data_IF_050165410439
#
_entry.id   IF_050165410439
#
_cell.length_a   1.000
_cell.length_b   1.000
_cell.length_c   1.000
_cell.angle_alpha   90.00
_cell.angle_beta   90.00
_cell.angle_gamma   90.00
#
_symmetry.space_group_name_H-M   'P 1'
#
loop_
_entity.id
_entity.type
_entity.pdbx_description
1 polymer ?
#
# COMPACT_ATOMS: atom_id res chain seq x y z
N UNK A 1 63.97 17.45 26.31
CA UNK A 1 64.91 16.27 26.59
C UNK A 1 65.49 16.42 28.47
N UNK A 2 65.35 15.44 29.13
CA UNK A 2 66.02 15.26 30.24
C UNK A 2 65.32 16.13 31.71
N UNK A 3 65.19 16.12 33.01
CA UNK A 3 64.96 14.77 33.48
C UNK A 3 64.33 15.06 35.15
N UNK A 4 63.61 13.77 35.63
CA UNK A 4 63.37 13.72 37.16
C UNK A 4 64.42 13.81 37.81
N UNK A 5 64.59 13.45 39.12
CA UNK A 5 63.85 12.31 39.69
C UNK A 5 62.73 12.43 41.24
N UNK A 6 62.66 11.58 41.39
CA UNK A 6 62.20 10.79 42.66
C UNK A 6 62.38 11.63 44.00
N UNK A 7 61.21 11.42 45.00
CA UNK A 7 61.23 10.11 46.06
C UNK A 7 60.01 10.23 46.63
N UNK A 8 59.88 8.72 46.97
CA UNK A 8 59.38 8.22 47.95
C UNK A 8 58.34 8.83 49.50
N UNK A 9 57.18 8.00 50.50
CA UNK A 9 57.41 6.71 50.32
C UNK A 9 56.21 6.68 52.14
N UNK A 10 55.62 5.20 52.29
CA UNK A 10 54.90 4.79 53.59
C UNK A 10 53.65 5.84 53.30
N UNK A 11 52.35 4.68 53.87
CA UNK A 11 52.35 3.23 54.14
C UNK A 11 51.25 3.63 55.74
N UNK A 12 50.50 2.91 56.40
CA UNK A 12 49.37 1.67 56.14
C UNK A 12 48.15 1.59 56.52
N UNK A 13 47.23 0.88 56.50
CA UNK A 13 46.51 0.07 57.50
C UNK A 13 45.29 0.70 58.27
N UNK A 14 44.25 0.30 58.88
CA UNK A 14 43.54 -0.81 58.44
C UNK A 14 41.89 -0.95 59.17
N UNK A 15 40.39 -1.78 58.56
CA UNK A 15 39.76 -1.80 59.66
C UNK A 15 39.15 -1.42 61.05
N UNK A 16 37.95 -1.67 61.24
CA UNK A 16 37.35 -2.17 60.72
C UNK A 16 35.65 -1.87 61.68
N UNK A 17 34.58 -2.05 60.96
CA UNK A 17 33.02 -2.64 61.15
C UNK A 17 32.32 -1.61 62.57
N UNK A 18 30.76 -1.79 61.85
CA UNK A 18 29.56 -1.70 62.73
C UNK A 18 28.49 -0.39 63.05
N UNK A 19 27.28 -0.84 62.72
CA UNK A 19 25.96 -0.10 62.36
C UNK A 19 25.54 0.63 63.67
N UNK A 20 24.82 1.54 63.47
CA UNK A 20 23.29 1.56 63.55
C UNK A 20 22.43 1.73 62.80
N UNK A 21 20.97 1.84 62.79
CA UNK A 21 19.89 1.95 61.67
C UNK A 21 19.08 2.88 61.90
N UNK A 22 18.35 3.32 61.15
CA UNK A 22 16.94 4.43 60.62
C UNK A 22 17.35 6.19 60.34
N UNK A 23 16.96 6.45 59.22
CA UNK A 23 15.67 5.96 58.39
C UNK A 23 14.80 7.05 57.82
N UNK A 24 14.05 6.94 56.63
CA UNK A 24 14.00 8.30 56.07
C UNK A 24 14.46 8.06 54.28
N UNK A 25 14.24 6.97 53.03
CA UNK A 25 13.18 7.43 52.41
C UNK A 25 13.31 8.42 51.19
N UNK A 26 13.82 8.21 49.99
CA UNK A 26 13.29 8.30 48.75
C UNK A 26 14.39 7.65 47.69
N UNK A 27 14.42 6.68 46.75
CA UNK A 27 14.95 6.51 45.78
C UNK A 27 13.97 5.70 45.15
N UNK A 28 13.83 6.59 43.82
CA UNK A 28 13.13 5.82 42.27
C UNK A 28 13.64 4.99 41.99
N UNK A 29 12.55 3.62 42.00
CA UNK A 29 12.27 2.53 41.31
C UNK A 29 12.49 2.57 40.44
N UNK A 30 13.44 1.70 39.31
CA UNK A 30 13.33 1.24 38.09
C UNK A 30 12.42 0.44 37.68
N UNK A 31 11.66 0.61 37.17
CA UNK A 31 10.24 0.19 36.59
C UNK A 31 10.90 -0.55 35.34
N UNK A 32 11.41 -1.59 35.07
CA UNK A 32 11.80 -2.68 34.00
C UNK A 32 10.75 -3.08 33.95
N UNK A 33 9.55 -2.28 32.98
CA UNK A 33 8.49 -2.88 32.23
C UNK A 33 8.66 -4.08 31.21
N UNK A 34 8.28 -4.91 31.87
CA UNK A 34 7.71 -6.31 31.27
C UNK A 34 7.07 -6.82 30.69
N UNK A 35 6.69 -6.27 29.19
CA UNK A 35 5.12 -5.97 29.17
C UNK A 35 4.83 -7.40 28.79
N UNK A 36 4.35 -8.29 29.52
CA UNK A 36 3.51 -9.69 29.51
C UNK A 36 2.08 -9.35 28.28
N UNK A 37 2.69 -9.69 27.31
CA UNK A 37 1.81 -9.61 25.88
C UNK A 37 0.68 -10.44 26.05
N UNK A 38 -0.11 -10.09 26.63
CA UNK A 38 -1.43 -11.63 26.86
C UNK A 38 -2.22 -11.12 25.74
N UNK A 39 -2.72 -12.02 24.95
CA UNK A 39 -3.34 -11.86 23.53
C UNK A 39 -4.62 -12.10 24.02
N UNK A 40 -5.76 -12.12 23.11
CA UNK A 40 -7.41 -11.79 23.57
C UNK A 40 -7.39 -13.47 23.15
N UNK A 41 -7.64 -14.69 23.80
CA UNK A 41 -8.21 -15.70 23.57
C UNK A 41 -9.88 -15.36 23.06
N UNK A 42 -10.21 -16.25 21.60
CA UNK A 42 -11.66 -16.26 20.83
C UNK A 42 -11.90 -17.50 20.76
N UNK A 43 -12.10 -18.72 21.35
CA UNK A 43 -12.24 -20.18 21.05
C UNK A 43 -10.91 -20.43 20.97
N UNK A 44 -10.36 -21.24 20.38
CA UNK A 44 -8.73 -22.21 20.66
C UNK A 44 -7.49 -21.32 20.34
N UNK A 45 -8.01 -20.03 19.32
CA UNK A 45 -7.43 -18.84 18.81
C UNK A 45 -6.88 -18.07 19.81
N UNK A 46 -5.45 -17.84 19.78
CA UNK A 46 -5.12 -16.32 20.89
C UNK A 46 -4.98 -15.51 19.62
N UNK A 47 -5.78 -14.42 19.95
CA UNK A 47 -5.76 -13.01 18.87
C UNK A 47 -4.40 -12.29 19.76
N UNK A 48 -3.35 -11.56 18.78
CA UNK A 48 -2.62 -10.50 19.57
C UNK A 48 -3.28 -9.05 19.82
N UNK A 49 -3.09 -9.01 21.11
CA UNK A 49 -3.97 -6.92 21.33
C UNK A 49 -3.76 -6.45 20.28
N UNK A 50 -4.82 -5.87 19.64
CA UNK A 50 -5.09 -5.09 18.36
C UNK A 50 -4.54 -3.75 18.95
N UNK A 51 -2.90 -3.28 19.03
CA UNK A 51 -2.54 -2.70 18.81
C UNK A 51 -2.42 -1.18 17.71
N UNK A 52 -3.08 -1.04 17.45
CA UNK A 52 -3.07 0.30 16.39
C UNK A 52 -2.16 2.12 16.57
N UNK A 53 -0.73 1.39 16.93
CA UNK A 53 0.34 2.50 16.65
C UNK A 53 0.46 2.76 14.95
N UNK A 54 0.49 4.47 15.05
CA UNK A 54 0.89 4.77 13.54
C UNK A 54 2.17 4.15 13.14
N UNK A 55 2.76 3.64 14.24
CA UNK A 55 4.41 3.16 13.97
C UNK A 55 4.34 1.41 13.22
N UNK A 56 2.53 1.33 13.00
CA UNK A 56 2.77 -0.63 12.42
C UNK A 56 2.74 -0.22 10.55
N UNK A 57 3.83 0.53 10.55
CA UNK A 57 3.95 0.81 8.83
C UNK A 57 4.51 0.24 8.30
N UNK A 58 5.61 -0.53 9.49
CA UNK A 58 6.71 -1.36 8.78
C UNK A 58 6.28 -2.83 8.47
N UNK A 59 6.52 -3.41 7.56
CA UNK A 59 6.29 -4.93 7.52
C UNK A 59 7.52 -5.87 8.30
N UNK A 60 7.56 -6.75 8.85
CA UNK A 60 8.53 -7.74 9.59
C UNK A 60 9.32 -8.71 8.58
N UNK A 61 10.54 -8.61 9.19
CA UNK A 61 11.80 -9.12 8.03
C UNK A 61 11.08 -10.90 7.77
N UNK A 62 10.64 -11.29 8.31
CA UNK A 62 9.84 -12.54 8.19
C UNK A 62 8.74 -13.03 7.24
N UNK A 63 7.97 -11.61 7.27
CA UNK A 63 7.33 -10.94 6.23
C UNK A 63 7.91 -11.04 4.89
N UNK A 64 9.04 -10.45 4.59
CA UNK A 64 9.52 -9.65 3.33
C UNK A 64 9.25 -11.37 2.08
N UNK A 65 9.88 -12.30 3.15
CA UNK A 65 9.98 -13.84 2.08
C UNK A 65 10.05 -15.00 3.15
N UNK A 66 8.92 -16.07 2.92
CA UNK A 66 8.41 -15.80 1.86
C UNK A 66 7.61 -15.14 1.30
N UNK A 67 6.90 -13.85 0.04
CA UNK A 67 6.11 -13.16 0.05
C UNK A 67 5.09 -14.34 -0.37
N UNK A 68 3.69 -13.40 0.01
CA UNK A 68 2.15 -14.37 -0.45
C UNK A 68 2.27 -14.79 -2.02
N UNK A 69 3.16 -14.18 -3.04
CA UNK A 69 3.34 -14.17 -4.37
C UNK A 69 3.72 -15.44 -4.69
N UNK A 70 4.91 -15.82 -3.70
CA UNK A 70 6.01 -16.77 -3.92
C UNK A 70 5.07 -17.63 -3.58
N UNK A 71 4.03 -17.81 -2.27
CA UNK A 71 3.51 -19.01 -2.10
C UNK A 71 2.61 -19.23 -3.11
N UNK A 72 2.37 -18.84 -3.92
CA UNK A 72 0.88 -19.10 -4.96
C UNK A 72 2.43 -18.94 -6.13
N UNK A 73 3.38 -19.04 -6.42
CA UNK A 73 4.58 -19.64 -6.84
C UNK A 73 5.01 -18.51 -7.86
N UNK A 74 4.42 -17.44 -7.92
CA UNK A 74 5.73 -16.44 -8.54
C UNK A 74 7.06 -15.96 -8.05
N UNK A 75 7.88 -16.07 -8.85
CA UNK A 75 9.09 -16.01 -8.85
C UNK A 75 9.14 -14.24 -8.71
N UNK A 76 10.38 -14.54 -7.73
CA UNK A 76 11.17 -13.09 -6.89
C UNK A 76 11.35 -11.72 -7.84
N UNK A 77 12.18 -12.06 -9.37
CA UNK A 77 12.23 -11.18 -9.92
C UNK A 77 10.93 -10.79 -10.31
N UNK A 78 10.24 -11.72 -11.47
CA UNK A 78 8.71 -11.36 -11.48
C UNK A 78 7.90 -10.54 -11.27
N UNK A 79 7.85 -10.87 -9.65
CA UNK A 79 6.98 -10.15 -8.48
C UNK A 79 7.68 -8.58 -8.40
N UNK A 80 9.16 -8.41 -8.03
CA UNK A 80 9.98 -7.24 -8.20
C UNK A 80 9.50 -6.34 -9.29
N UNK A 81 9.21 -6.94 -10.67
CA UNK A 81 8.79 -6.20 -11.75
C UNK A 81 7.67 -5.89 -11.84
N UNK A 82 6.33 -6.32 -11.55
CA UNK A 82 5.25 -6.31 -11.35
C UNK A 82 5.04 -4.97 -10.37
N UNK A 83 5.97 -5.21 -9.19
CA UNK A 83 5.91 -4.30 -7.99
C UNK A 83 6.36 -2.83 -8.54
N UNK A 84 7.34 -2.82 -9.07
CA UNK A 84 7.61 -1.44 -9.83
C UNK A 84 7.26 -0.74 -11.01
N UNK A 85 6.75 -1.92 -11.81
CA UNK A 85 5.46 -1.45 -12.90
C UNK A 85 4.25 -0.89 -12.32
N UNK A 86 3.72 -1.72 -11.32
CA UNK A 86 2.70 -0.61 -10.57
C UNK A 86 2.70 0.59 -9.78
N UNK A 87 4.50 1.07 -9.56
CA UNK A 87 4.50 1.78 -8.85
C UNK A 87 4.69 2.98 -10.17
N UNK A 88 4.87 2.95 -11.24
CA UNK A 88 5.04 3.51 -12.25
C UNK A 88 3.82 3.74 -13.06
N UNK A 89 2.90 3.12 -12.60
CA UNK A 89 1.66 3.62 -13.62
C UNK A 89 0.72 4.22 -12.23
N UNK A 90 0.98 4.20 -11.35
CA UNK A 90 0.81 5.20 -10.09
C UNK A 90 1.24 6.31 -10.05
N UNK A 91 2.41 6.77 -10.56
CA UNK A 91 2.97 7.77 -10.91
C UNK A 91 2.74 8.52 -12.32
N UNK A 92 2.79 7.72 -13.40
CA UNK A 92 2.20 8.39 -14.72
C UNK A 92 0.65 8.72 -14.94
N UNK A 93 -0.45 7.81 -13.61
CA UNK A 93 -1.52 8.12 -14.09
C UNK A 93 -1.90 9.27 -13.08
N UNK A 94 -0.94 9.48 -12.12
CA UNK A 94 -0.99 10.76 -10.96
C UNK A 94 -0.99 12.14 -11.87
N UNK A 95 0.53 12.23 -12.67
CA UNK A 95 0.70 12.81 -13.64
C UNK A 95 -0.96 13.42 -14.27
N UNK A 96 -1.17 12.48 -15.13
CA UNK A 96 -2.27 12.72 -15.77
C UNK A 96 -3.53 13.18 -15.21
N UNK A 97 -3.59 13.07 -13.97
CA UNK A 97 -4.55 13.29 -13.53
C UNK A 97 -4.27 14.51 -12.29
N UNK A 98 -3.20 14.86 -12.46
CA UNK A 98 -2.70 16.29 -11.87
C UNK A 98 -2.73 16.11 -10.17
N UNK A 99 -2.41 14.70 -10.08
CA UNK A 99 -2.30 15.02 -8.23
C UNK A 99 -0.69 15.31 -7.90
N UNK A 100 -0.53 16.12 -6.19
CA UNK A 100 0.61 16.37 -5.81
C UNK A 100 1.49 14.84 -5.85
N UNK A 101 2.68 15.35 -5.63
CA UNK A 101 3.83 14.12 -5.69
C UNK A 101 3.51 13.50 -4.11
N UNK A 102 2.93 14.14 -3.44
CA UNK A 102 2.84 12.95 -1.89
C UNK A 102 1.58 12.19 -2.17
N UNK A 103 1.01 12.61 -2.81
CA UNK A 103 -0.50 11.31 -3.23
C UNK A 103 0.02 10.60 -4.45
N UNK A 104 1.01 10.75 -5.20
CA UNK A 104 1.51 9.66 -5.91
C UNK A 104 2.23 8.79 -5.08
N UNK A 105 3.46 8.94 -4.13
CA UNK A 105 4.20 8.58 -3.28
C UNK A 105 3.51 7.71 -2.20
N UNK A 106 2.01 7.92 -1.88
CA UNK A 106 1.27 7.74 -0.67
C UNK A 106 0.73 6.61 -1.26
N UNK A 107 0.30 6.37 -2.67
CA UNK A 107 -0.39 5.93 -3.72
C UNK A 107 0.35 4.16 -3.90
N UNK A 108 1.84 4.53 -4.21
CA UNK A 108 2.85 3.80 -3.81
C UNK A 108 3.11 3.16 -3.28
N UNK A 109 3.18 3.63 -1.69
CA UNK A 109 3.70 2.97 -0.02
C UNK A 109 2.31 1.83 0.12
N UNK A 110 1.34 2.67 -0.34
CA UNK A 110 -0.15 1.27 0.02
C UNK A 110 0.29 0.19 -1.19
N UNK A 111 0.41 0.61 -2.30
CA UNK A 111 0.68 -0.60 -2.95
C UNK A 111 1.69 -1.41 -2.86
N UNK A 112 2.56 -1.23 -2.48
CA UNK A 112 3.64 -2.39 -1.55
C UNK A 112 3.37 -2.80 -0.42
N UNK A 113 2.71 -2.20 0.75
CA UNK A 113 2.18 -2.82 1.85
C UNK A 113 1.10 -3.74 1.13
N UNK A 114 -0.10 -3.42 0.50
CA UNK A 114 -0.94 -4.29 -0.40
C UNK A 114 -0.50 -5.41 -0.60
N UNK A 115 0.32 -5.62 -1.45
CA UNK A 115 0.96 -6.93 -2.16
C UNK A 115 2.26 -7.51 -1.33
N UNK A 116 2.61 -7.13 -0.03
CA UNK A 116 3.11 -7.48 0.98
C UNK A 116 2.49 -8.85 1.74
N UNK A 117 1.19 -8.28 1.94
CA UNK A 117 0.30 -9.20 2.42
C UNK A 117 -0.50 -9.69 1.77
N UNK A 118 -0.57 -9.41 0.52
CA UNK A 118 -1.74 -9.78 -0.55
C UNK A 118 -1.14 -10.51 -1.82
N UNK A 119 -1.52 -11.63 -2.15
CA UNK A 119 -0.51 -11.94 -3.95
C UNK A 119 -0.80 -11.62 -4.84
N UNK A 120 -0.02 -10.78 -5.63
CA UNK A 120 -0.69 -10.89 -7.07
C UNK A 120 -1.37 -11.88 -8.13
N UNK A 121 -1.11 -13.32 -7.76
CA UNK A 121 -1.93 -14.38 -8.46
C UNK A 121 -3.54 -14.18 -8.40
N UNK A 122 -3.67 -13.61 -7.10
CA UNK A 122 -4.95 -13.40 -6.27
C UNK A 122 -5.48 -12.46 -6.64
N UNK A 123 -4.77 -11.41 -6.97
CA UNK A 123 -5.31 -9.60 -6.98
C UNK A 123 -4.93 -9.19 -8.39
N UNK A 124 -5.64 -8.80 -9.39
CA UNK A 124 -4.98 -8.05 -10.23
C UNK A 124 -4.63 -6.77 -10.21
N UNK A 125 -3.06 -6.89 -10.39
CA UNK A 125 -2.14 -5.26 -10.13
C UNK A 125 -2.69 -3.39 -10.87
N UNK A 126 -3.75 -3.86 -12.16
CA UNK A 126 -4.17 -2.85 -12.45
C UNK A 126 -5.48 -2.28 -11.72
N UNK A 127 -6.19 -2.93 -11.20
CA UNK A 127 -7.13 -3.06 -10.23
C UNK A 127 -6.79 -2.23 -8.55
N UNK A 128 -5.80 -2.80 -8.79
CA UNK A 128 -5.16 -2.30 -7.26
C UNK A 128 -4.72 -0.88 -7.25
N UNK A 129 -4.18 -0.43 -8.10
CA UNK A 129 -3.05 0.48 -8.59
C UNK A 129 -4.53 1.64 -8.69
N UNK A 130 -5.26 1.18 -9.62
CA UNK A 130 -6.35 2.13 -9.94
C UNK A 130 -7.21 2.70 -8.35
N UNK A 131 -7.09 1.64 -7.64
CA UNK A 131 -7.84 1.54 -5.98
C UNK A 131 -7.05 2.17 -5.26
N UNK A 132 -5.35 1.91 -4.96
CA UNK A 132 -4.31 2.43 -4.22
C UNK A 132 -4.45 4.18 -5.01
N UNK A 133 -4.25 4.64 -5.83
CA UNK A 133 -4.10 5.70 -6.55
C UNK A 133 -5.73 6.82 -5.72
N UNK A 134 -6.26 5.93 -6.46
CA UNK A 134 -8.03 7.15 -5.66
C UNK A 134 -8.21 7.04 -4.38
N UNK A 135 -7.83 6.26 -3.88
CA UNK A 135 -7.72 6.11 -2.04
C UNK A 135 -6.87 7.09 -1.41
N UNK A 136 -5.41 7.31 -2.63
CA UNK A 136 -4.37 8.26 -1.48
C UNK A 136 -4.88 9.54 -2.26
N UNK A 137 -5.32 9.75 -2.97
CA UNK A 137 -6.13 11.22 -3.73
C UNK A 137 -7.41 11.64 -2.77
N UNK A 138 -7.95 11.06 -2.01
CA UNK A 138 -8.80 11.25 -0.72
C UNK A 138 -7.91 11.47 0.37
N UNK A 139 -7.00 10.46 0.99
CA UNK A 139 -6.38 10.50 1.78
C UNK A 139 -5.52 12.24 1.84
N UNK A 140 -4.71 12.45 0.71
CA UNK A 140 -4.18 13.87 0.64
C UNK A 140 -5.36 14.95 0.24
N UNK A 141 -5.98 15.16 0.68
CA UNK A 141 -7.18 16.16 0.46
C UNK A 141 -7.49 16.49 -1.29
N UNK A 142 -7.26 15.99 -2.08
CA UNK A 142 -6.72 15.92 -3.47
C UNK A 142 -8.00 14.76 -4.15
N UNK A 143 -8.93 14.76 -3.88
CA UNK A 143 -9.89 14.03 -4.44
C UNK A 143 -9.82 13.97 -6.08
N UNK A 144 -10.15 12.41 -6.59
CA UNK A 144 -10.50 12.58 -8.14
C UNK A 144 -11.41 11.45 -8.64
N UNK A 145 -12.45 11.80 -9.48
CA UNK A 145 -13.30 10.95 -9.53
C UNK A 145 -13.33 10.04 -10.32
N UNK A 146 -13.24 8.37 -9.86
CA UNK A 146 -13.18 7.33 -10.03
C UNK A 146 -13.44 6.92 -11.93
N UNK A 147 -14.16 7.64 -12.21
CA UNK A 147 -14.35 7.58 -13.91
C UNK A 147 -13.08 8.27 -14.90
N UNK A 148 -12.66 9.35 -13.77
CA UNK A 148 -11.19 10.18 -14.51
C UNK A 148 -9.78 9.11 -13.94
N UNK A 149 -9.77 8.36 -13.26
CA UNK A 149 -9.00 7.24 -12.75
C UNK A 149 -8.66 6.30 -14.06
N UNK A 150 -10.31 5.24 -14.36
CA UNK A 150 -10.03 4.43 -14.93
C UNK A 150 -10.18 5.04 -16.73
N UNK A 151 -10.15 6.57 -16.95
CA UNK A 151 -10.10 6.67 -18.31
C UNK A 151 -8.65 7.19 -18.19
N UNK A 152 -8.11 7.68 -16.77
CA UNK A 152 -6.09 7.20 -17.70
C UNK A 152 -5.69 6.27 -17.56
N UNK A 153 -5.73 5.12 -16.86
CA UNK A 153 -5.69 3.73 -17.10
C UNK A 153 -5.43 3.16 -18.10
N UNK A 154 -6.94 3.06 -18.78
CA UNK A 154 -6.89 2.90 -20.17
C UNK A 154 -6.49 3.49 -21.05
N UNK A 155 -6.31 4.70 -20.78
CA UNK A 155 -5.40 5.55 -21.54
C UNK A 155 -3.61 5.19 -21.92
N UNK A 156 -3.38 4.55 -20.54
CA UNK A 156 -2.22 4.35 -20.72
C UNK A 156 -1.88 2.69 -20.97
N UNK A 157 -2.94 2.43 -20.56
CA UNK A 157 -2.87 1.11 -21.83
C UNK A 157 -2.72 0.76 -23.06
N UNK A 158 -3.76 1.86 -23.91
CA UNK A 158 -3.59 2.01 -24.95
C UNK A 158 -2.09 2.38 -25.49
N UNK A 159 -1.28 3.40 -24.68
CA UNK A 159 -0.12 3.82 -25.14
C UNK A 159 0.74 2.64 -25.35
N UNK A 160 0.61 1.60 -24.22
CA UNK A 160 1.69 0.65 -23.67
C UNK A 160 1.27 -0.22 -24.82
N UNK A 161 0.36 -0.41 -25.19
CA UNK A 161 0.21 -1.53 -26.30
C UNK A 161 0.16 -1.31 -27.65
N UNK A 162 0.67 -0.12 -28.22
CA UNK A 162 0.76 0.70 -29.01
C UNK A 162 -0.53 1.27 -30.39
N UNK A 163 -1.31 1.21 -29.87
CA UNK A 163 -3.08 1.36 -29.91
C UNK A 163 -3.13 2.56 -29.89
N UNK A 164 -3.54 2.86 -31.35
CA UNK A 164 -4.56 4.07 -31.35
C UNK A 164 -5.59 4.74 -29.96
N UNK A 165 -5.41 5.99 -29.78
CA UNK A 165 -5.87 6.01 -28.46
C UNK A 165 -7.62 6.50 -29.17
N UNK A 166 -8.26 5.86 -28.18
CA UNK A 166 -9.71 5.53 -28.95
C UNK A 166 -10.36 5.74 -26.94
N UNK A 167 -11.64 6.70 -27.53
CA UNK A 167 -11.95 7.02 -25.81
C UNK A 167 -12.78 5.69 -25.45
N UNK A 168 -12.95 5.96 -23.97
CA UNK A 168 -13.52 4.89 -22.72
C UNK A 168 -15.02 4.93 -23.76
N UNK A 169 -15.39 3.71 -23.71
CA UNK A 169 -16.55 3.12 -23.95
C UNK A 169 -17.30 2.75 -22.56
N UNK A 170 -18.66 3.56 -22.39
CA UNK A 170 -19.20 3.90 -20.57
C UNK A 170 -20.33 2.05 -20.74
N UNK A 171 -19.72 0.94 -21.60
CA UNK A 171 -20.47 -0.54 -21.53
C UNK A 171 -20.25 -0.98 -20.26
N UNK A 172 -20.77 -2.30 -20.14
CA UNK A 172 -21.28 -3.13 -19.39
C UNK A 172 -19.71 -3.70 -18.35
N UNK A 173 -18.54 -3.58 -19.00
CA UNK A 173 -17.13 -3.84 -18.92
C UNK A 173 -16.95 -2.28 -18.07
N UNK A 174 -16.92 -1.51 -18.51
CA UNK A 174 -16.85 -0.27 -17.84
C UNK A 174 -17.64 -0.35 -16.07
N UNK A 175 -18.72 -0.47 -16.32
CA UNK A 175 -19.27 -0.67 -15.14
C UNK A 175 -19.01 -1.72 -14.27
N UNK A 176 -18.33 -3.02 -14.97
CA UNK A 176 -17.71 -4.31 -13.85
C UNK A 176 -16.47 -3.73 -13.31
N UNK A 177 -15.44 -3.25 -14.45
CA UNK A 177 -13.93 -2.65 -13.98
C UNK A 177 -14.31 -1.73 -12.91
N UNK A 178 -15.10 -0.53 -13.04
CA UNK A 178 -15.45 0.65 -11.63
C UNK A 178 -15.83 -0.37 -10.44
N UNK A 179 -17.22 -1.24 -10.28
CA UNK A 179 -17.56 -2.17 -9.50
C UNK A 179 -16.01 -2.99 -8.68
N UNK A 180 -15.28 -3.14 -9.58
CA UNK A 180 -13.93 -4.32 -8.86
C UNK A 180 -13.13 -2.96 -8.69
N UNK A 181 -13.17 -1.60 -9.15
CA UNK A 181 -11.97 -0.74 -8.08
C UNK A 181 -12.45 -0.68 -7.01
N UNK A 182 -13.71 -0.32 -6.98
CA UNK A 182 -14.52 0.07 -5.78
C UNK A 182 -14.18 -1.32 -4.12
N UNK A 183 -14.51 -2.30 -5.26
CA UNK A 183 -14.17 -3.78 -4.06
C UNK A 183 -13.05 -3.27 -3.65
N UNK A 184 -11.76 -2.79 -4.47
CA UNK A 184 -10.23 -3.68 -4.26
C UNK A 184 -10.28 -2.31 -3.42
N UNK A 185 -10.45 -1.38 -3.44
CA UNK A 185 -10.20 -0.21 -2.52
C UNK A 185 -10.69 -0.26 -0.99
N UNK A 186 -11.50 -0.76 -0.91
CA UNK A 186 -12.39 -1.82 0.20
C UNK A 186 -11.13 -2.87 0.93
N UNK A 187 -10.89 -3.57 0.10
CA UNK A 187 -9.65 -4.65 0.31
C UNK A 187 -8.64 -3.60 0.90
N UNK A 188 -8.00 -2.79 0.24
CA UNK A 188 -6.69 -1.79 0.50
C UNK A 188 -6.83 -1.63 1.96
N UNK A 189 -8.32 -0.72 2.46
CA UNK A 189 -8.36 -0.28 3.44
C UNK A 189 -8.78 -1.53 4.59
N UNK A 190 -9.04 -2.44 4.30
CA UNK A 190 -9.26 -3.91 5.21
C UNK A 190 -7.82 -4.75 5.79
N UNK A 191 -6.97 -4.99 4.56
CA UNK A 191 -5.68 -5.59 4.69
C UNK A 191 -4.51 -4.41 5.61
N UNK A 192 -4.72 -3.05 5.53
CA UNK A 192 -3.74 -2.24 5.71
C UNK A 192 -4.35 -1.57 7.47
N UNK A 193 -5.43 -2.57 7.70
CA UNK A 193 -6.36 -2.38 8.90
C UNK A 193 -6.23 -0.77 9.53
N UNK A 194 -6.65 -0.16 8.17
CA UNK A 194 -7.24 1.38 8.38
C UNK A 194 -5.45 1.92 8.32
N UNK A 195 -5.14 1.87 8.61
CA UNK A 195 -3.48 2.28 8.89
C UNK A 195 -2.98 2.44 7.30
N UNK A 196 -3.39 3.94 6.61
CA UNK A 196 -3.09 4.41 5.29
C UNK A 196 -2.56 5.75 5.42
N UNK A 197 -2.21 6.07 6.71
CA UNK A 197 -1.15 7.15 6.85
C UNK A 197 0.26 7.11 6.48
N UNK A 198 0.99 7.46 5.64
CA UNK A 198 1.92 7.63 5.29
C UNK A 198 2.76 8.58 5.57
N UNK A 199 4.17 8.39 6.53
CA UNK A 199 5.06 9.68 6.08
C UNK A 199 6.32 9.52 5.84
N UNK A 200 6.47 10.84 4.91
CA UNK A 200 6.98 11.30 3.24
C UNK A 200 8.53 12.02 3.87
N UNK A 201 9.72 11.04 3.80
CA UNK A 201 11.12 11.82 3.78
C UNK A 201 11.19 13.36 3.44
N UNK A 202 10.35 13.98 2.27
CA UNK A 202 10.89 15.05 1.15
C UNK A 202 11.05 16.10 2.56
N UNK A 203 10.52 16.27 3.79
CA UNK A 203 10.31 17.05 4.18
C UNK A 203 11.47 16.93 5.32
N UNK A 204 11.94 15.84 5.77
CA UNK A 204 13.09 15.23 6.71
C UNK A 204 14.29 15.65 6.21
N UNK A 205 14.21 15.27 4.88
CA UNK A 205 15.45 15.45 3.65
C UNK A 205 16.09 17.16 4.01
N UNK A 206 15.08 18.07 4.06
CA UNK A 206 15.41 18.98 3.81
C UNK A 206 16.14 19.95 5.40
N UNK A 207 14.82 19.46 6.59
CA UNK A 207 15.00 18.99 7.82
C UNK A 207 16.91 19.16 8.23
N UNK A 208 17.22 17.56 7.62
CA UNK A 208 18.42 17.19 8.17
C UNK A 208 19.90 17.98 7.04
N UNK A 209 19.52 18.45 5.92
CA UNK A 209 20.37 19.53 5.15
C UNK A 209 20.83 20.88 5.74
N UNK A 210 19.57 21.46 6.13
CA UNK A 210 19.94 22.54 7.59
C UNK A 210 20.48 22.12 8.21
N UNK A 211 20.42 21.54 9.29
CA UNK A 211 21.34 20.75 10.06
C UNK A 211 22.67 20.58 9.65
N UNK A 212 22.88 20.06 8.60
CA UNK A 212 24.32 20.23 7.95
C UNK A 212 24.68 21.39 7.30
N UNK A 213 23.82 22.12 7.28
CA UNK A 213 24.29 23.29 6.97
C UNK A 213 24.81 23.52 4.91
N UNK A 214 23.58 22.83 4.74
CA UNK A 214 23.71 22.34 3.46
C UNK A 214 22.50 22.75 2.53
N UNK A 215 21.39 23.21 3.15
CA UNK A 215 20.26 23.51 2.74
C UNK A 215 20.60 24.70 1.65
N UNK A 216 21.51 25.37 1.57
CA UNK A 216 21.70 26.15 0.42
C UNK A 216 21.88 25.46 -0.98
N UNK A 217 23.01 24.88 -1.32
CA UNK A 217 22.63 23.81 -1.97
C UNK A 217 21.84 22.93 -2.73
N UNK A 218 20.73 23.86 -3.42
CA UNK A 218 19.94 23.11 -4.32
C UNK A 218 19.79 22.07 -4.87
N UNK A 219 21.02 22.09 -5.42
CA UNK A 219 21.47 20.81 -6.24
C UNK A 219 21.71 19.33 -5.67
N UNK A 220 22.16 19.63 -4.31
CA UNK A 220 22.40 18.55 -3.21
C UNK A 220 20.98 18.22 -2.89
N UNK A 221 19.91 19.22 -2.21
CA UNK A 221 18.76 18.89 -2.09
C UNK A 221 17.96 19.00 -3.43
N UNK A 222 17.71 18.65 -4.16
CA UNK A 222 17.03 18.28 -5.53
C UNK A 222 17.68 16.53 -5.89
N UNK A 223 18.84 16.45 -5.86
CA UNK A 223 19.44 14.75 -6.05
C UNK A 223 18.88 14.06 -4.70
N UNK A 224 18.67 14.32 -4.09
CA UNK A 224 18.50 14.08 -2.54
C UNK A 224 16.83 13.59 -2.52
N UNK A 225 16.26 13.87 -2.90
CA UNK A 225 14.61 14.25 -3.69
C UNK A 225 14.51 13.03 -4.60
N UNK A 226 15.23 13.64 -5.74
CA UNK A 226 15.43 12.90 -7.03
C UNK A 226 15.50 10.71 -6.79
N UNK A 227 16.36 10.42 -5.94
CA UNK A 227 16.39 9.57 -5.05
C UNK A 227 15.87 9.21 -4.48
N UNK A 228 14.98 9.70 -3.74
CA UNK A 228 14.26 9.34 -2.53
C UNK A 228 12.66 9.42 -3.95
N UNK A 229 12.26 9.47 -4.56
CA UNK A 229 11.33 9.69 -5.63
C UNK A 229 11.71 8.32 -6.09
N UNK A 230 12.83 7.99 -6.30
CA UNK A 230 13.05 6.81 -7.28
C UNK A 230 13.08 5.61 -6.52
N UNK A 231 13.58 5.63 -4.98
CA UNK A 231 12.77 4.82 -4.13
C UNK A 231 11.88 4.05 -3.68
N UNK A 232 10.88 5.18 -4.18
CA UNK A 232 9.35 4.57 -3.90
C UNK A 232 8.89 3.81 -4.76
N UNK A 233 9.81 3.00 -5.83
CA UNK A 233 9.39 1.90 -7.04
C UNK A 233 10.31 0.76 -5.79
N UNK A 234 11.09 0.61 -4.75
CA UNK A 234 11.70 -0.37 -4.11
C UNK A 234 10.78 -0.60 -2.96
N UNK A 235 11.44 -1.66 -2.18
CA UNK A 235 10.74 -1.76 -0.72
C UNK A 235 11.08 -1.22 0.47
N UNK A 236 11.99 -0.43 0.34
CA UNK A 236 12.93 0.46 1.06
C UNK A 236 11.41 1.58 2.29
N UNK A 237 10.48 1.72 1.61
CA UNK A 237 9.06 2.30 2.18
C UNK A 237 7.97 1.39 3.14
N UNK A 238 8.50 0.44 3.07
CA UNK A 238 7.98 -0.48 3.81
C UNK A 238 9.01 -1.22 4.98
N UNK A 239 10.36 -1.03 5.00
CA UNK A 239 11.17 -1.93 5.20
C UNK A 239 11.82 -1.19 6.71
N UNK A 240 11.90 0.35 6.29
CA UNK A 240 12.61 1.25 7.13
C UNK A 240 12.18 2.69 7.46
N UNK A 241 12.19 3.09 8.52
CA UNK A 241 11.78 4.25 8.78
C UNK A 241 11.91 5.54 7.75
N UNK A 242 11.26 6.89 7.57
CA UNK A 242 11.34 7.50 6.45
C UNK A 242 12.52 8.44 7.12
N UNK A 243 13.08 8.49 8.55
CA UNK A 243 14.40 8.88 8.68
C UNK A 243 15.68 8.35 8.60
N UNK A 244 15.46 6.62 8.53
CA UNK A 244 16.33 6.35 7.42
C UNK A 244 16.79 6.41 6.03
N UNK A 245 15.15 6.61 5.49
CA UNK A 245 15.36 6.81 4.48
C UNK A 245 15.95 8.45 4.01
N UNK A 246 15.48 9.02 4.47
CA UNK A 246 15.97 10.59 4.59
C UNK A 246 17.62 10.69 4.61
N UNK A 247 18.20 9.78 5.75
CA UNK A 247 19.68 9.76 5.52
C UNK A 247 20.45 9.15 4.56
N UNK A 248 19.94 7.95 3.93
CA UNK A 248 20.08 7.39 3.06
C UNK A 248 20.32 7.63 1.36
N UNK A 249 19.26 8.98 1.27
CA UNK A 249 19.04 9.59 0.06
C UNK A 249 19.97 10.57 -0.28
N UNK A 250 20.50 11.59 1.33
CA UNK A 250 21.28 12.91 1.40
C UNK A 250 22.73 11.66 1.13
N UNK A 251 22.68 10.63 1.63
CA UNK A 251 24.40 10.56 1.78
C UNK A 251 24.76 9.93 0.12
N UNK A 252 23.75 9.25 -0.46
CA UNK A 252 24.07 8.76 -1.98
C UNK A 252 23.75 10.37 -2.87
N UNK A 253 23.28 10.85 -2.60
CA UNK A 253 23.53 12.91 -3.60
C UNK A 253 25.01 13.24 -3.09
N UNK A 254 25.12 13.41 -1.89
CA UNK A 254 26.46 14.02 -1.42
C UNK A 254 27.72 12.84 -2.29
N UNK A 255 27.23 11.41 -2.22
CA UNK A 255 28.45 10.96 -2.50
C UNK A 255 28.04 11.16 -4.51
N UNK A 256 27.38 11.09 -5.15
CA UNK A 256 27.12 10.93 -6.58
C UNK A 256 27.64 12.90 -6.58
N UNK A 257 27.23 13.67 -5.78
CA UNK A 257 27.60 15.13 -5.96
C UNK A 257 29.17 15.28 -6.09
N UNK A 258 30.27 14.61 -5.12
CA UNK A 258 31.53 14.29 -4.14
C UNK A 258 31.50 15.67 -3.32
N UNK A 259 30.28 15.57 -2.80
CA UNK A 259 30.05 16.29 -1.78
C UNK A 259 30.84 16.08 -0.09
N UNK A 260 31.86 16.47 0.70
CA UNK A 260 32.10 15.79 1.61
C UNK A 260 31.00 15.96 2.98
N UNK A 261 30.70 15.18 3.77
CA UNK A 261 29.77 14.92 4.73
C UNK A 261 30.80 14.74 6.35
N UNK A 262 30.28 15.31 7.78
CA UNK A 262 31.32 15.05 8.66
C UNK A 262 31.23 13.31 8.68
N UNK A 263 32.57 12.83 8.79
CA UNK A 263 32.20 11.62 9.33
C UNK A 263 33.40 10.91 10.85
N UNK A 264 33.39 11.90 11.72
CA UNK A 264 33.75 11.43 12.76
C UNK A 264 33.35 12.53 13.94
N UNK A 265 32.28 12.40 14.45
CA UNK A 265 31.45 11.24 14.36
C UNK A 265 30.78 11.37 13.20
N UNK A 266 30.20 10.27 12.35
CA UNK A 266 29.54 10.25 11.12
C UNK A 266 28.11 10.72 11.39
N UNK A 267 28.11 11.72 10.52
CA UNK A 267 26.67 12.62 10.41
C UNK A 267 25.36 11.95 10.55
N UNK A 268 25.24 11.06 9.91
CA UNK A 268 23.77 9.95 10.21
C UNK A 268 23.49 9.28 11.61
N UNK A 269 24.49 9.42 12.60
CA UNK A 269 24.64 8.86 14.00
C UNK A 269 23.49 9.58 14.87
N UNK A 270 23.74 10.87 13.91
CA UNK A 270 22.72 12.18 15.41
C UNK A 270 21.36 11.85 14.63
N UNK A 271 21.05 11.26 13.81
CA UNK A 271 19.72 10.85 13.14
C UNK A 271 19.53 9.70 13.90
N UNK A 272 20.00 9.09 14.52
CA UNK A 272 19.69 7.55 15.02
C UNK A 272 19.81 6.44 13.67
N UNK A 273 20.26 6.73 12.71
CA UNK A 273 20.58 6.04 11.51
C UNK A 273 21.95 4.67 11.30
N UNK A 274 21.99 3.64 11.27
CA UNK A 274 23.57 2.97 11.00
C UNK A 274 23.78 2.75 9.36
N UNK A 275 25.20 2.79 9.54
CA UNK A 275 26.01 2.75 7.97
C UNK A 275 25.46 1.23 7.31
N UNK A 276 24.74 0.50 8.12
CA UNK A 276 24.24 -0.55 7.23
C UNK A 276 22.74 -0.41 6.75
N UNK A 277 21.89 0.32 7.61
CA UNK A 277 20.72 0.61 7.21
C UNK A 277 21.23 1.36 5.82
N UNK A 278 21.79 2.58 6.01
CA UNK A 278 21.81 3.37 5.03
C UNK A 278 22.61 2.51 3.50
N UNK A 279 23.63 1.74 3.52
CA UNK A 279 24.02 0.50 2.72
C UNK A 279 23.15 0.07 1.79
N UNK A 280 22.04 -0.39 2.76
CA UNK A 280 20.91 -1.06 1.97
C UNK A 280 20.21 -0.63 1.41
N UNK A 281 19.85 0.87 2.11
CA UNK A 281 18.54 1.33 1.05
C UNK A 281 19.31 1.77 -0.25
N UNK A 282 20.82 2.29 -0.06
CA UNK A 282 21.34 2.72 -1.08
C UNK A 282 21.78 1.68 -2.57
N UNK A 283 21.83 0.68 -2.12
CA UNK A 283 22.10 -0.77 -3.09
C UNK A 283 20.40 -0.57 -3.40
N UNK A 284 19.82 -1.24 -2.87
CA UNK A 284 18.41 -1.43 -3.53
C UNK A 284 17.84 -0.04 -4.64
N UNK A 285 18.08 0.97 -4.24
CA UNK A 285 17.79 2.02 -4.76
C UNK A 285 18.63 2.24 -5.57
N UNK A 286 19.79 1.63 -5.92
CA UNK A 286 20.55 1.91 -7.35
C UNK A 286 20.76 0.64 -7.99
N UNK A 287 20.23 -0.50 -7.75
CA UNK A 287 19.84 -1.41 -8.14
C UNK A 287 18.46 -1.38 -9.57
N UNK A 288 18.11 -0.17 -9.31
CA UNK A 288 16.88 0.08 -10.39
C UNK A 288 17.34 0.80 -11.65
N UNK A 289 18.61 1.20 -11.53
CA UNK A 289 18.86 1.65 -12.52
C UNK A 289 19.90 0.40 -13.03
N UNK A 290 19.92 -0.96 -12.70
CA UNK A 290 20.56 -1.72 -13.47
C UNK A 290 20.01 -3.04 -13.93
N UNK A 291 18.71 -2.43 -13.89
CA UNK A 291 17.57 -3.41 -13.83
C UNK A 291 17.39 -3.70 -15.77
N UNK A 292 17.21 -4.40 -16.12
CA UNK A 292 16.40 -4.07 -17.84
C UNK A 292 14.92 -3.84 -17.43
N UNK A 293 14.92 -3.10 -18.67
CA UNK A 293 12.83 -3.21 -18.93
C UNK A 293 12.16 -4.03 -18.78
N UNK A 294 11.45 -4.39 -18.16
CA UNK A 294 10.52 -5.71 -17.97
C UNK A 294 9.18 -5.96 -19.43
N UNK A 295 9.21 -6.73 -20.03
CA UNK A 295 8.11 -6.92 -20.94
C UNK A 295 7.20 -7.33 -20.08
N UNK A 296 5.81 -6.28 -20.03
CA UNK A 296 4.91 -6.27 -19.48
C UNK A 296 3.76 -7.73 -20.19
N UNK A 297 4.15 -7.70 -21.24
CA UNK A 297 3.03 -8.65 -21.89
C UNK A 297 3.75 -10.49 -21.59
N UNK A 298 4.52 -10.39 -21.08
CA UNK A 298 5.15 -11.56 -20.36
C UNK A 298 5.10 -12.02 -19.28
N UNK A 299 4.89 -10.86 -18.67
CA UNK A 299 4.64 -10.49 -17.02
C UNK A 299 2.72 -10.98 -16.75
N UNK A 300 2.05 -10.17 -17.81
CA UNK A 300 0.71 -10.63 -17.87
C UNK A 300 0.64 -12.07 -17.92
N UNK A 301 1.22 -12.09 -18.98
CA UNK A 301 0.60 -14.14 -19.27
C UNK A 301 1.40 -14.75 -18.21
N UNK A 302 2.51 -14.50 -17.82
CA UNK A 302 3.05 -14.92 -16.42
C UNK A 302 2.06 -14.87 -14.89
N UNK A 303 1.61 -14.65 -14.59
CA UNK A 303 0.58 -14.06 -14.17
C UNK A 303 -0.49 -14.49 -14.02
N UNK A 304 -1.12 -14.72 -15.37
CA UNK A 304 -2.39 -15.31 -15.73
C UNK A 304 -2.39 -16.94 -15.88
N UNK A 305 -0.67 -17.39 -15.99
CA UNK A 305 -0.69 -18.74 -16.18
C UNK A 305 -0.84 -19.49 -14.27
N UNK A 306 -0.23 -18.78 -13.82
CA UNK A 306 0.18 -19.02 -12.70
C UNK A 306 -1.50 -18.61 -11.72
N UNK A 307 -2.25 -17.94 -12.27
CA UNK A 307 -3.73 -17.47 -11.70
C UNK A 307 -4.30 -18.62 -12.40
N UNK A 308 -4.57 -19.46 -13.64
CA UNK A 308 -5.57 -20.59 -13.96
C UNK A 308 -5.22 -21.64 -13.26
N UNK A 309 -3.61 -22.06 -12.64
CA UNK A 309 -2.71 -23.49 -12.08
C UNK A 309 -4.26 -23.12 -10.80
N UNK A 310 -3.72 -22.31 -10.41
CA UNK A 310 -4.57 -22.05 -8.96
C UNK A 310 -6.14 -22.15 -8.78
N UNK A 311 -6.34 -21.67 -9.68
CA UNK A 311 -7.75 -22.36 -10.29
C UNK A 311 -8.18 -23.60 -9.88
N UNK A 312 -7.47 -24.16 -11.07
CA UNK A 312 -7.39 -25.74 -10.83
C UNK A 312 -7.03 -26.22 -10.22
N UNK A 313 -6.46 -26.15 -9.25
CA UNK A 313 -5.66 -26.85 -8.22
C UNK A 313 -6.69 -26.87 -7.13
N UNK A 314 -7.56 -25.57 -6.91
CA UNK A 314 -8.50 -25.50 -6.34
C UNK A 314 -9.84 -25.97 -6.58
N UNK A 315 -9.94 -26.20 -7.98
CA UNK A 315 -11.37 -27.07 -8.50
C UNK A 315 -11.30 -28.67 -7.55
N UNK A 316 -10.12 -29.21 -8.74
CA UNK A 316 -9.39 -30.29 -8.12
C UNK A 316 -9.57 -30.77 -6.75
N UNK A 317 -8.99 -30.02 -5.87
CA UNK A 317 -9.31 -29.61 -4.18
C UNK A 317 -10.42 -29.95 -3.79
N UNK A 318 -11.70 -29.26 -4.57
CA UNK A 318 -12.95 -29.49 -4.64
C UNK A 318 -13.18 -31.03 -4.76
N UNK A 319 -13.17 -31.76 -5.88
CA UNK A 319 -13.16 -32.89 -6.57
C UNK A 319 -13.82 -32.45 -7.97
N UNK A 320 -13.79 -31.44 -8.70
CA UNK A 320 -14.18 -30.93 -9.48
C UNK A 320 -13.22 -30.85 -10.56
N UNK A 321 -13.58 -31.60 -11.91
CA UNK A 321 -12.90 -31.31 -13.45
C UNK A 321 -12.79 -29.67 -13.66
N UNK A 322 -11.80 -29.51 -14.87
CA UNK A 322 -11.57 -27.91 -15.04
C UNK A 322 -13.52 -27.52 -15.57
N UNK A 323 -14.17 -28.30 -15.88
CA UNK A 323 -15.09 -28.03 -16.55
C UNK A 323 -16.38 -27.95 -15.62
N UNK A 324 -15.91 -27.75 -14.20
CA UNK A 324 -16.79 -27.85 -13.03
C UNK A 324 -17.81 -29.32 -12.58
N UNK A 325 -17.41 -30.02 -13.73
CA UNK A 325 -18.44 -31.02 -13.20
C UNK A 325 -17.24 -32.01 -12.41
N UNK A 326 -18.42 -33.11 -11.20
CA UNK A 326 -17.75 -33.57 -10.23
C UNK A 326 -17.04 -34.83 -11.05
N UNK A 327 -15.53 -34.83 -10.27
CA UNK A 327 -14.51 -35.92 -11.03
C UNK A 327 -15.22 -37.74 -10.52
N UNK A 328 -15.72 -38.16 -11.23
CA UNK A 328 -15.85 -39.26 -11.50
C UNK A 328 -14.63 -39.55 -11.02
N UNK A 329 -14.40 -40.73 -10.03
CA UNK A 329 -12.67 -41.41 -9.65
C UNK A 329 -13.38 -42.56 -10.14
N UNK A 330 -12.57 -43.14 -11.22
CA UNK A 330 -12.46 -44.69 -11.47
C UNK A 330 -11.72 -45.80 -10.83
N UNK A 331 -12.27 -45.78 -9.75
CA UNK A 331 -12.13 -47.11 -9.39
C UNK A 331 -12.69 -48.49 -9.86
N UNK A 332 -12.34 -49.49 -10.63
CA UNK A 332 -13.50 -50.18 -11.10
C UNK A 332 -13.46 -51.14 -10.03
N UNK A 333 -15.03 -51.50 -9.57
CA UNK A 333 -15.34 -52.20 -8.70
C UNK A 333 -17.01 -53.05 -9.35
N UNK A 334 -16.65 -53.85 -10.52
CA UNK A 334 -18.09 -54.30 -10.75
C UNK A 334 -18.91 -55.22 -9.77
N UNK A 335 -20.28 -55.31 -10.09
CA UNK A 335 -21.12 -56.21 -10.30
C UNK A 335 -21.29 -57.07 -8.68
N UNK A 336 -22.70 -58.04 -8.79
CA UNK A 336 -23.65 -57.75 -8.00
C UNK A 336 -24.70 -59.12 -7.05
N UNK A 337 -25.63 -58.07 -6.52
CA UNK A 337 -26.26 -58.93 -5.21
C UNK A 337 -27.63 -58.44 -5.59
N UNK A 338 -28.54 -59.43 -5.98
CA UNK A 338 -30.01 -59.31 -5.94
C UNK A 338 -30.68 -60.54 -4.61
N UNK A 339 -31.38 -59.20 -3.93
CA UNK A 339 -32.53 -60.14 -3.19
C UNK A 339 -33.52 -59.44 -3.50
N UNK A 340 -34.67 -60.81 -3.51
CA UNK A 340 -36.22 -60.22 -4.20
C UNK A 340 -37.12 -60.31 -2.94
N UNK A 341 -38.46 -59.98 -2.89
CA UNK A 341 -39.68 -60.18 -2.25
C UNK A 341 -40.09 -59.57 -1.17
N UNK A 342 -41.52 -58.75 -1.07
CA UNK A 342 -42.04 -58.45 -0.17
C UNK A 342 -42.78 -59.28 0.17
N UNK A 343 -43.99 -59.49 0.79
CA UNK A 343 -45.35 -59.21 1.30
C UNK A 343 -45.56 -57.89 2.40
N UNK A 344 -46.96 -57.88 2.34
CA UNK A 344 -47.37 -56.83 2.99
C UNK A 344 -49.03 -57.20 3.60
N UNK A 345 -49.14 -57.47 4.98
CA UNK A 345 -50.37 -57.60 5.67
C UNK A 345 -50.50 -56.16 6.93
N UNK A 346 -51.28 -55.25 7.56
CA UNK A 346 -52.53 -54.66 7.60
C UNK A 346 -53.10 -55.08 8.17
N UNK A 347 -53.52 -54.24 9.00
CA UNK A 347 -54.41 -53.48 10.44
C UNK A 347 -54.02 -53.80 11.84
N UNK A 348 -54.12 -52.94 12.83
CA UNK A 348 -54.64 -51.62 13.20
C UNK A 348 -54.49 -50.47 14.37
N UNK A 349 -54.65 -49.41 14.47
CA UNK A 349 -55.16 -48.87 15.38
C UNK A 349 -54.26 -48.60 16.49
N UNK A 350 -53.92 -47.66 17.42
CA UNK A 350 -54.79 -45.92 17.70
C UNK A 350 -53.42 -45.04 18.00
N UNK A 351 -54.09 -43.54 18.27
CA UNK A 351 -53.60 -42.76 18.69
C UNK A 351 -52.19 -41.98 18.66
N UNK A 352 -52.34 -40.39 18.08
CA UNK A 352 -51.70 -39.52 17.56
C UNK A 352 -50.96 -39.19 19.32
N UNK A 353 -50.26 -37.81 19.48
CA UNK A 353 -50.55 -36.70 18.70
C UNK A 353 -48.99 -35.75 18.63
N UNK A 354 -48.78 -35.36 17.20
CA UNK A 354 -48.69 -33.74 17.13
C UNK A 354 -47.86 -32.56 17.64
N UNK A 355 -46.26 -31.92 17.39
CA UNK A 355 -46.82 -31.57 16.01
C UNK A 355 -45.04 -30.25 15.61
N UNK A 356 -44.38 -30.03 15.28
CA UNK A 356 -45.37 -28.70 14.09
C UNK A 356 -44.57 -28.86 13.16
N UNK A 357 -45.65 -28.14 11.91
CA UNK A 357 -45.55 -28.15 10.45
C UNK A 357 -44.84 -26.67 9.52
N UNK A 358 -44.14 -27.14 8.50
CA UNK A 358 -44.18 -26.07 7.35
C UNK A 358 -44.66 -26.13 6.16
N UNK A 359 -45.62 -25.29 6.11
CA UNK A 359 -46.21 -25.30 5.05
C UNK A 359 -45.96 -23.99 4.32
N UNK A 360 -45.76 -24.44 2.94
CA UNK A 360 -44.96 -23.49 1.61
C UNK A 360 -46.26 -23.38 1.14
N UNK A 361 -46.57 -22.26 -0.18
CA UNK A 361 -46.55 -22.41 -1.52
C UNK A 361 -48.12 -21.85 -2.58
N UNK A 362 -48.01 -21.02 -3.10
CA UNK A 362 -48.54 -20.38 -3.75
C UNK A 362 -50.13 -19.52 -3.93
N UNK A 363 -50.22 -18.62 -4.37
CA UNK A 363 -50.85 -18.42 -5.94
C UNK A 363 -50.27 -16.98 -6.16
N UNK A 364 -50.28 -16.67 -7.91
CA UNK A 364 -50.30 -15.70 -8.73
C UNK A 364 -51.77 -14.94 -9.02
N UNK A 365 -52.18 -14.33 -9.69
CA UNK A 365 -52.01 -12.96 -10.16
C UNK A 365 -53.14 -12.11 -10.00
N UNK A 366 -53.52 -10.98 -9.48
CA UNK A 366 -54.20 -9.60 -10.76
C UNK A 366 -54.22 -8.33 -10.28
N UNK A 367 -54.57 -7.55 -10.72
CA UNK A 367 -54.30 -5.97 -11.33
C UNK A 367 -55.43 -5.04 -10.43
N UNK A 368 -55.03 -3.89 -9.82
CA UNK A 368 -55.48 -2.54 -9.81
C UNK A 368 -55.24 -1.76 -8.52
N UNK A 369 -55.29 -0.37 -9.81
CA UNK A 369 -54.64 0.74 -8.54
C UNK A 369 -55.53 1.51 -8.03
N UNK A 370 -55.05 1.65 -6.70
CA UNK A 370 -55.26 3.21 -6.57
C UNK A 370 -54.18 4.26 -5.86
N UNK A 371 -53.92 5.26 -5.39
CA UNK A 371 -53.49 6.12 -4.79
C UNK A 371 -53.57 6.14 -3.13
N UNK A 372 -52.90 6.85 -2.04
CA UNK A 372 -52.29 7.97 -1.52
C UNK A 372 -52.56 8.11 -0.09
N UNK A 373 -51.75 9.02 0.62
CA UNK A 373 -51.48 10.02 1.84
C UNK A 373 -50.66 8.85 2.53
N UNK A 374 -49.54 9.27 2.79
CA UNK A 374 -48.82 9.82 4.07
C UNK A 374 -49.89 10.41 5.22
N UNK A 375 -49.41 9.88 6.74
CA UNK A 375 -49.83 10.72 7.52
C UNK A 375 -48.41 11.04 8.20
N UNK A 376 -48.50 12.95 8.17
CA UNK A 376 -47.44 13.20 9.07
C UNK A 376 -48.27 14.22 9.65
N UNK A 377 -47.35 14.16 11.51
CA UNK A 377 -48.03 15.07 12.75
C UNK A 377 -46.73 14.94 13.69
N UNK A 378 -46.15 15.82 14.16
CA UNK A 378 -46.65 17.51 13.85
C UNK A 378 -46.22 17.95 14.87
N UNK A 379 -45.62 19.08 15.16
CA UNK A 379 -44.93 20.05 16.04
C UNK A 379 -45.21 21.36 15.26
N UNK A 380 -45.60 22.46 16.03
CA UNK A 380 -46.08 23.67 15.92
C UNK A 380 -45.38 24.85 15.49
N UNK A 381 -45.54 25.65 14.61
CA UNK A 381 -45.08 26.89 14.15
C UNK A 381 -45.42 28.12 14.49
N UNK A 382 -44.70 29.24 15.21
CA UNK A 382 -44.77 30.60 15.45
C UNK A 382 -43.73 31.57 15.10
N UNK A 383 -44.16 32.80 14.93
CA UNK A 383 -44.75 33.62 13.72
C UNK A 383 -43.88 34.77 13.42
N UNK A 384 -44.63 35.22 11.83
CA UNK A 384 -43.98 35.81 11.17
C UNK A 384 -43.86 37.57 12.34
N UNK A 385 -42.29 38.16 11.64
CA UNK A 385 -42.36 39.37 11.24
C UNK A 385 -41.47 39.84 10.00
N UNK A 386 -41.65 41.47 9.85
CA UNK A 386 -40.96 41.67 8.25
C UNK A 386 -40.41 43.47 8.61
N UNK A 387 -39.92 43.39 7.71
CA UNK A 387 -39.53 44.55 6.83
C UNK A 387 -38.22 45.45 6.46
N UNK A 388 -37.82 45.41 5.73
CA UNK A 388 -36.82 46.68 4.88
C UNK A 388 -35.45 46.38 5.38
N UNK A 389 -34.32 47.02 5.11
CA UNK A 389 -34.67 47.76 3.66
C UNK A 389 -32.67 47.47 2.94
N UNK A 390 -32.75 47.70 1.63
CA UNK A 390 -32.02 48.93 1.34
C UNK A 390 -29.95 48.94 1.58
N UNK A 391 -28.85 49.24 0.92
CA UNK A 391 -28.98 49.19 -0.42
C UNK A 391 -27.10 49.32 -0.95
N UNK A 392 -26.79 49.34 -2.21
CA UNK A 392 -25.42 49.76 -2.79
C UNK A 392 -24.80 48.61 -2.82
N UNK A 393 -24.37 48.21 -3.92
CA UNK A 393 -24.05 48.35 -5.49
C UNK A 393 -22.45 48.87 -5.50
N UNK A 394 -21.63 48.48 -5.82
CA UNK A 394 -20.29 48.32 -6.95
C UNK A 394 -19.73 47.48 -7.96
N UNK A 395 -19.63 48.37 -8.97
CA UNK A 395 -19.56 47.47 -10.82
C UNK A 395 -18.40 47.79 -10.95
N UNK A 396 -17.72 47.10 -11.90
CA UNK A 396 -16.82 47.05 -12.61
C UNK A 396 -16.40 45.85 -13.60
N UNK A 397 -17.27 46.39 -14.60
CA UNK A 397 -16.88 46.31 -15.65
C UNK A 397 -15.80 45.74 -16.59
N UNK A 398 -16.15 44.81 -17.68
CA UNK A 398 -15.16 44.33 -18.88
C UNK A 398 -14.65 45.39 -19.79
N UNK A 399 -13.47 45.35 -19.66
CA UNK A 399 -12.90 46.55 -20.74
C UNK A 399 -11.71 45.46 -21.65
N UNK A 400 -11.68 45.43 -22.63
CA UNK A 400 -11.25 44.74 -23.55
C UNK A 400 -9.89 45.60 -24.32
N UNK A 401 -8.67 45.14 -24.87
CA UNK A 401 -7.72 45.73 -25.13
C UNK A 401 -6.71 44.68 -25.80
N UNK A 402 -6.69 44.57 -26.94
CA UNK A 402 -6.13 43.83 -27.70
C UNK A 402 -4.70 45.04 -28.13
N UNK A 403 -3.58 44.25 -27.66
CA UNK A 403 -1.54 44.65 -28.55
C UNK A 403 -1.04 43.39 -28.68
N UNK A 404 -0.10 43.55 -30.03
CA UNK A 404 0.56 42.41 -30.10
C UNK A 404 2.00 42.85 -29.76
N UNK A 405 2.98 42.14 -29.26
CA UNK A 405 4.43 41.96 -29.60
C UNK A 405 4.99 40.42 -30.12
N UNK A 406 6.13 40.33 -30.66
CA UNK A 406 6.91 39.49 -30.76
C UNK A 406 8.05 39.45 -29.48
N UNK A 407 8.85 38.31 -29.60
CA UNK A 407 9.05 36.73 -29.93
C UNK A 407 10.03 36.22 -29.38
N UNK A 408 10.48 34.69 -29.75
CA UNK A 408 10.31 33.46 -30.45
C UNK A 408 9.89 32.17 -29.59
N UNK A 409 9.46 31.12 -29.94
CA UNK A 409 9.60 29.48 -29.80
C UNK A 409 10.70 29.03 -28.95
N UNK A 410 10.66 28.42 -28.19
CA UNK A 410 11.09 26.85 -27.97
C UNK A 410 10.30 26.25 -27.47
N UNK A 411 10.08 24.80 -28.05
CA UNK A 411 9.55 23.79 -27.59
C UNK A 411 10.58 22.97 -26.71
N UNK A 412 10.83 22.14 -26.29
CA UNK A 412 11.69 20.96 -25.98
C UNK A 412 10.95 19.89 -25.51
N UNK A 413 10.91 18.61 -26.38
CA UNK A 413 10.54 17.48 -26.20
C UNK A 413 11.24 16.96 -25.46
N UNK A 414 11.27 16.17 -24.40
CA UNK A 414 12.10 15.24 -23.36
C UNK A 414 12.17 14.37 -23.95
N UNK A 415 12.42 14.04 -24.95
CA UNK A 415 12.34 12.56 -25.95
C UNK A 415 13.49 11.37 -24.43
N UNK A 416 12.80 10.00 -24.09
CA UNK A 416 13.15 9.48 -23.10
C UNK A 416 14.45 8.81 -24.12
N UNK A 417 15.56 8.85 -23.40
CA UNK A 417 16.88 8.48 -23.96
C UNK A 417 17.87 7.57 -23.27
N UNK A 418 17.85 6.86 -23.09
CA UNK A 418 18.45 5.22 -22.22
C UNK A 418 19.59 5.61 -22.86
N UNK A 419 21.08 5.85 -22.33
CA UNK A 419 22.64 5.46 -22.77
C UNK A 419 22.83 4.14 -22.40
N UNK A 420 23.50 3.35 -23.65
CA UNK A 420 23.53 2.36 -23.51
C UNK A 420 25.31 1.60 -24.44
N UNK A 421 25.91 1.10 -23.51
CA UNK A 421 27.10 0.14 -23.91
C UNK A 421 28.54 1.37 -25.04
N UNK A 422 29.13 1.84 -23.96
CA UNK A 422 30.21 1.87 -24.32
C UNK A 422 31.41 0.44 -25.40
N UNK A 423 31.64 0.73 -26.43
CA UNK A 423 32.92 0.09 -27.47
C UNK A 423 33.60 0.19 -26.70
N UNK A 424 35.05 -0.66 -26.66
CA UNK A 424 36.48 -0.83 -26.38
C UNK A 424 36.72 -0.49 -27.99
N UNK A 425 37.68 0.30 -28.29
CA UNK A 425 38.43 0.99 -29.63
C UNK A 425 39.94 -0.62 -28.98
N UNK A 426 40.08 -1.18 -30.31
CA UNK A 426 41.30 -2.37 -30.16
C UNK A 426 42.11 -1.01 -30.96
N UNK A 427 43.76 -1.56 -30.66
CA UNK A 427 44.82 -1.16 -31.29
C UNK A 427 45.71 -2.55 -30.94
N UNK A 428 46.80 -2.02 -32.28
CA UNK A 428 47.89 -3.29 -32.46
C UNK A 428 47.87 -3.95 -31.30
#
# INVERSE_FOLDING_TARGET
>A
MASGPHSTATAAAAASSAAPSAGGSSSGTTTTTTTTTGGILIGDRLYSEVSLTIDHSLIPEERLSPTPSMQDGLDLPSETDLRILGCELIQAAGILLRLPQVAMATGQVLFHRFFYSKSFVKHSFEIVAMACINLASKIEEAPRRIRDVINVFHHLRQLRGKRTPSPLILDQNYINTKNQVIKAERRVLKELGFCVHVKHPHKIIVMYLQVLECERNQTLVQTAWNYMNDSLRTNVFVRFQPETIACACIYLAARALQIPLPTRPHWFLLFGTTEEEIQEICIETLRLYTRKKPNYELLEKEVEKRKVALQEAKLKAKGLNPDGTPALSTLGGFSPASKPSSPREVKAEEKSPISINVKTVKKEPEDRQQASKSPYNGVRKDSKRSRNSRSASRSRSRTRSRSRSHTPRRQDEVLLRCPGRSRTPGLK
#
